data_IF_125076702557
#
_entry.id   IF_125076702557
#
_cell.length_a   1.000
_cell.length_b   1.000
_cell.length_c   1.000
_cell.angle_alpha   90.00
_cell.angle_beta   90.00
_cell.angle_gamma   90.00
#
_symmetry.space_group_name_H-M   'P 1'
#
loop_
_entity.id
_entity.type
_entity.pdbx_description
1 polymer ?
#
# COMPACT_ATOMS: atom_id res chain seq x y z
N UNK A 1 -6.16 16.79 -19.44
CA UNK A 1 -6.71 16.26 -18.17
C UNK A 1 -5.16 14.92 -17.66
N UNK A 2 -5.32 15.02 -16.59
CA UNK A 2 -4.09 14.12 -16.11
C UNK A 2 -4.58 12.25 -16.18
N UNK A 3 -3.76 11.69 -17.11
CA UNK A 3 -3.72 10.69 -17.20
C UNK A 3 -2.83 9.51 -16.52
N UNK A 4 -3.93 8.15 -15.80
CA UNK A 4 -2.81 7.58 -15.10
C UNK A 4 -2.65 6.10 -16.03
N UNK A 5 -1.39 6.67 -16.72
CA UNK A 5 -0.28 5.91 -17.57
C UNK A 5 0.37 5.00 -16.93
N UNK A 6 0.81 3.95 -17.02
CA UNK A 6 1.35 2.74 -16.56
C UNK A 6 3.09 3.53 -16.01
N UNK A 7 3.82 4.33 -16.77
CA UNK A 7 4.81 5.05 -16.31
C UNK A 7 4.90 6.40 -14.96
N UNK A 8 3.46 7.00 -15.13
CA UNK A 8 3.09 7.64 -13.94
C UNK A 8 2.91 7.31 -12.54
N UNK A 9 2.32 5.88 -12.86
CA UNK A 9 1.48 4.86 -11.64
C UNK A 9 2.69 4.24 -11.12
N UNK A 10 4.00 3.70 -12.08
CA UNK A 10 5.23 3.16 -11.44
C UNK A 10 6.05 4.34 -10.75
N UNK A 11 5.88 5.63 -11.13
CA UNK A 11 6.41 6.83 -10.67
C UNK A 11 5.94 6.89 -9.28
N UNK A 12 4.35 7.28 -9.03
CA UNK A 12 3.86 7.19 -7.82
C UNK A 12 4.29 6.25 -6.82
N UNK A 13 3.75 4.85 -6.64
CA UNK A 13 3.94 3.99 -6.58
C UNK A 13 5.78 3.35 -5.71
N UNK A 14 6.77 4.09 -6.85
CA UNK A 14 7.88 4.14 -6.41
C UNK A 14 7.53 4.89 -4.97
N UNK A 15 7.55 6.64 -5.31
CA UNK A 15 7.44 7.60 -4.31
C UNK A 15 6.73 7.12 -3.04
N UNK A 16 5.58 6.16 -3.46
CA UNK A 16 4.54 6.19 -2.05
C UNK A 16 5.37 4.80 -1.20
N UNK A 17 5.70 4.07 -1.72
CA UNK A 17 6.61 2.80 -1.32
C UNK A 17 7.99 3.45 -0.31
N UNK A 18 8.66 4.96 -0.61
CA UNK A 18 9.96 4.78 -0.14
C UNK A 18 9.61 6.39 0.77
N UNK A 19 8.54 6.75 0.79
CA UNK A 19 8.17 8.00 1.66
C UNK A 19 8.45 7.79 3.00
N UNK A 20 7.71 6.40 3.43
CA UNK A 20 7.98 5.48 4.62
C UNK A 20 9.56 6.10 5.48
N UNK A 21 10.68 6.32 4.63
CA UNK A 21 11.75 6.81 5.38
C UNK A 21 12.01 8.21 6.09
N UNK A 22 11.05 8.86 5.60
CA UNK A 22 10.83 10.58 6.63
C UNK A 22 9.06 10.20 7.17
N UNK A 23 8.19 9.26 6.85
CA UNK A 23 6.80 9.89 7.11
C UNK A 23 6.38 8.76 7.90
N UNK A 24 7.66 7.81 8.22
CA UNK A 24 6.63 6.31 9.06
C UNK A 24 7.03 6.27 10.39
N UNK A 25 5.88 6.06 11.48
CA UNK A 25 6.01 6.34 12.66
C UNK A 25 6.73 5.39 13.66
N UNK A 26 7.27 4.65 13.01
CA UNK A 26 8.17 3.44 14.13
C UNK A 26 7.44 2.11 14.48
N UNK A 27 7.37 1.00 14.61
CA UNK A 27 7.17 0.27 14.75
C UNK A 27 8.09 -1.04 15.64
N UNK A 28 7.87 -1.73 16.91
CA UNK A 28 8.27 -2.13 17.32
C UNK A 28 8.45 -3.55 17.26
N UNK A 29 9.05 -4.80 16.85
CA UNK A 29 8.80 -5.90 16.17
C UNK A 29 7.78 -5.78 15.11
N UNK A 30 7.84 -6.91 14.55
CA UNK A 30 7.67 -6.97 13.04
C UNK A 30 5.89 -7.78 13.63
N UNK A 31 4.72 -7.71 12.28
CA UNK A 31 3.48 -8.54 12.24
C UNK A 31 4.26 -9.32 11.25
N UNK A 32 3.42 -10.90 11.96
CA UNK A 32 3.28 -11.73 10.73
C UNK A 32 2.58 -11.24 9.06
N UNK A 33 3.01 -11.02 8.08
CA UNK A 33 1.97 -10.75 6.93
C UNK A 33 1.13 -11.34 6.65
N UNK A 34 -0.13 -11.71 6.87
CA UNK A 34 -1.68 -12.14 6.81
C UNK A 34 -1.35 -13.52 7.02
N UNK A 35 -1.61 -14.21 7.89
CA UNK A 35 -1.92 -15.71 7.70
C UNK A 35 -2.64 -16.77 6.47
N UNK A 36 -2.96 -16.10 5.85
CA UNK A 36 -3.32 -16.57 4.34
C UNK A 36 -2.63 -17.68 3.50
N UNK A 37 -1.18 -17.21 3.26
CA UNK A 37 -0.79 -18.33 2.78
C UNK A 37 -0.51 -19.56 3.93
N UNK A 38 -1.10 -20.91 2.94
CA UNK A 38 -0.84 -22.05 3.94
C UNK A 38 0.48 -22.50 4.42
N UNK A 39 1.70 -21.68 3.80
CA UNK A 39 2.94 -22.15 4.11
C UNK A 39 3.39 -20.93 5.36
N UNK A 40 3.66 -21.08 6.15
CA UNK A 40 4.34 -19.92 7.24
C UNK A 40 5.44 -19.31 6.30
N UNK A 41 5.84 -18.00 6.05
CA UNK A 41 6.99 -17.28 5.00
C UNK A 41 8.25 -17.90 6.33
N UNK A 42 9.54 -18.78 5.59
CA UNK A 42 10.48 -18.77 6.28
C UNK A 42 10.83 -17.87 7.09
N UNK A 43 11.01 -17.93 8.88
CA UNK A 43 11.48 -17.25 9.19
C UNK A 43 12.35 -16.09 9.52
N UNK A 44 11.91 -15.19 8.53
CA UNK A 44 12.74 -13.91 8.43
C UNK A 44 13.22 -13.64 10.07
N UNK A 45 14.84 -13.48 9.98
CA UNK A 45 15.20 -13.26 11.34
C UNK A 45 14.76 -12.37 12.05
N UNK A 46 14.25 -12.23 13.38
CA UNK A 46 13.27 -11.78 13.81
C UNK A 46 13.80 -9.94 13.90
N UNK A 47 12.95 -9.37 13.04
CA UNK A 47 13.14 -7.87 12.91
C UNK A 47 12.24 -7.17 14.50
N UNK A 48 13.49 -6.41 15.13
CA UNK A 48 12.75 -5.59 16.15
C UNK A 48 12.57 -4.63 15.85
N UNK A 49 12.53 -3.28 15.05
CA UNK A 49 12.43 -2.52 15.23
C UNK A 49 11.79 -2.02 13.49
N UNK A 50 10.95 -1.55 13.00
CA UNK A 50 10.18 -1.39 11.41
C UNK A 50 10.10 0.49 11.40
N UNK A 51 9.94 0.83 9.90
CA UNK A 51 9.72 2.71 10.01
C UNK A 51 8.85 2.51 9.65
N UNK A 52 7.35 1.43 9.29
CA UNK A 52 6.36 1.75 9.06
C UNK A 52 5.48 0.41 9.88
N UNK A 53 4.77 1.21 10.60
CA UNK A 53 3.63 0.33 10.96
C UNK A 53 2.60 -0.24 9.92
N UNK A 54 2.41 -0.15 9.17
CA UNK A 54 1.61 -0.20 7.58
C UNK A 54 2.11 -1.23 6.90
N UNK A 55 3.59 -1.69 6.93
CA UNK A 55 4.12 -1.75 5.77
C UNK A 55 3.76 -3.74 5.47
N UNK A 56 3.72 -4.55 6.34
CA UNK A 56 3.41 -5.60 6.54
C UNK A 56 1.94 -6.36 6.33
N UNK A 57 0.95 -5.26 6.57
CA UNK A 57 -0.52 -5.47 6.37
C UNK A 57 -0.14 -4.87 4.80
N UNK A 58 0.13 -4.18 4.01
CA UNK A 58 -0.36 -4.43 2.72
C UNK A 58 0.59 -4.85 1.45
N UNK A 59 -0.63 -6.15 0.59
CA UNK A 59 0.35 -6.88 0.11
C UNK A 59 -0.15 -7.12 -1.32
N UNK A 60 -0.53 -5.48 -2.10
CA UNK A 60 -0.88 -5.15 -3.50
C UNK A 60 0.02 -4.02 -3.37
N UNK A 61 0.24 -3.74 -4.58
CA UNK A 61 0.48 -1.89 -5.51
C UNK A 61 -0.63 -1.45 -5.70
N UNK A 62 -1.74 -1.88 -6.29
CA UNK A 62 -3.42 -1.21 -7.06
C UNK A 62 -4.20 -2.73 -6.89
N UNK A 63 -5.37 -2.22 -6.08
CA UNK A 63 -6.25 -3.22 -5.99
C UNK A 63 -7.79 -1.88 -5.44
N UNK A 64 -9.34 -2.06 -5.51
CA UNK A 64 -10.22 -1.55 -5.26
C UNK A 64 -10.47 -2.55 -4.43
N UNK A 65 -10.94 -3.51 -3.65
CA UNK A 65 -11.61 -3.93 -2.72
C UNK A 65 -10.75 -3.95 -1.29
N UNK A 66 -11.20 -3.26 -0.40
CA UNK A 66 -10.05 -3.30 1.01
C UNK A 66 -10.28 -4.57 1.79
N UNK A 67 -11.05 -5.41 1.82
CA UNK A 67 -11.56 -6.41 2.79
C UNK A 67 -10.32 -7.49 2.27
N UNK A 68 -8.99 -7.69 3.19
CA UNK A 68 -8.08 -8.94 2.98
C UNK A 68 -7.17 -8.19 2.09
N UNK A 69 -7.21 -7.15 0.71
CA UNK A 69 -6.45 -6.95 0.26
C UNK A 69 -6.01 -5.50 0.73
N UNK A 70 -5.45 -5.12 1.09
CA UNK A 70 -4.97 -3.69 1.21
C UNK A 70 -3.66 -3.35 0.37
N UNK A 71 -4.21 -2.38 -0.67
CA UNK A 71 -2.87 -1.78 -1.34
C UNK A 71 -2.18 -0.22 -1.38
N UNK A 72 -1.66 -0.20 -2.11
CA UNK A 72 -1.20 1.27 -1.96
C UNK A 72 -1.63 1.70 -2.67
N UNK A 73 -1.96 1.87 -3.76
CA UNK A 73 -3.40 2.97 -4.66
C UNK A 73 -4.64 1.96 -4.75
N UNK A 74 -5.88 2.78 -3.85
CA UNK A 74 -6.87 2.68 -4.05
C UNK A 74 -7.58 2.59 -5.52
N UNK A 75 -7.82 1.91 -6.21
CA UNK A 75 -8.47 1.76 -7.36
C UNK A 75 -9.91 1.99 -7.10
N UNK A 76 -10.49 2.53 -6.36
CA UNK A 76 -12.31 2.26 -5.94
C UNK A 76 -12.40 3.80 -5.92
N UNK A 77 -13.31 3.83 -7.75
CA UNK A 77 -13.29 5.44 -7.89
C UNK A 77 -15.42 6.06 -7.38
N UNK A 78 -15.08 6.16 -6.39
CA UNK A 78 -15.89 7.16 -5.73
C UNK A 78 -15.56 8.70 -5.85
N UNK A 79 -15.68 9.61 -6.51
CA UNK A 79 -15.41 10.87 -6.65
C UNK A 79 -15.73 11.83 -5.40
N UNK A 80 -17.02 11.73 -5.15
CA UNK A 80 -17.48 12.62 -4.22
C UNK A 80 -17.56 14.09 -5.00
N UNK A 81 -17.70 13.72 -6.15
CA UNK A 81 -17.35 15.23 -7.29
C UNK A 81 -17.89 15.30 -8.26
N UNK A 82 -17.99 15.85 -9.34
CA UNK A 82 -18.60 15.81 -10.79
C UNK A 82 -17.65 15.05 -11.41
N UNK A 83 -18.42 13.50 -11.52
CA UNK A 83 -17.35 12.57 -12.22
C UNK A 83 -16.98 12.64 -13.74
N UNK A 84 -17.56 13.59 -14.24
CA UNK A 84 -17.04 14.23 -15.77
C UNK A 84 -15.65 14.80 -15.75
N UNK A 85 -15.60 15.35 -14.23
CA UNK A 85 -14.47 16.52 -13.99
C UNK A 85 -13.34 16.20 -13.27
N UNK A 86 -13.67 15.35 -11.90
CA UNK A 86 -13.06 15.31 -10.93
C UNK A 86 -12.72 13.07 -10.82
N UNK A 87 -11.53 12.73 -10.32
CA UNK A 87 -11.34 11.46 -9.89
C UNK A 87 -10.58 11.78 -8.37
N UNK A 88 -11.21 11.31 -7.50
CA UNK A 88 -10.46 11.10 -6.17
C UNK A 88 -9.43 9.79 -6.24
N UNK A 89 -7.99 10.26 -6.08
CA UNK A 89 -7.13 9.40 -5.33
C UNK A 89 -7.09 9.14 -4.30
N UNK A 90 -7.17 7.71 -4.07
CA UNK A 90 -7.08 7.32 -2.45
C UNK A 90 -5.78 6.57 -2.06
#
# INVERSE_FOLDING_TARGET
>A
EAQFTPPILGTLLTFLATRQIFTGAGRVGQSNPLAFDFEPPQAEGQVTFQLSQRADHIVNDIYQWVQFNRAIINARDEPLADYRKYRRLH
#
